data_IF_397897091662
#
_entry.id   IF_397897091662
#
_cell.length_a   1.000
_cell.length_b   1.000
_cell.length_c   1.000
_cell.angle_alpha   90.00
_cell.angle_beta   90.00
_cell.angle_gamma   90.00
#
_symmetry.space_group_name_H-M   'P 1'
#
loop_
_entity.id
_entity.type
_entity.pdbx_description
1 polymer ?
#
# COMPACT_ATOMS: atom_id res chain seq x y z
N UNK A 1 9.90 -52.96 -4.43
CA UNK A 1 9.53 -51.63 -3.43
C UNK A 1 10.18 -50.63 -4.25
N UNK A 2 9.08 -50.46 -4.58
CA UNK A 2 9.64 -49.12 -6.36
C UNK A 2 8.97 -47.86 -5.17
N UNK A 3 9.65 -46.90 -4.79
CA UNK A 3 9.26 -45.74 -4.67
C UNK A 3 9.03 -45.02 -5.83
N UNK A 4 7.84 -44.02 -6.00
CA UNK A 4 7.32 -42.92 -6.50
C UNK A 4 7.93 -41.74 -6.26
N UNK A 5 8.54 -41.02 -6.63
CA UNK A 5 8.58 -39.70 -6.58
C UNK A 5 7.81 -38.16 -7.64
N UNK A 6 6.75 -37.94 -7.12
CA UNK A 6 6.17 -37.57 -7.69
C UNK A 6 6.62 -36.11 -7.42
N UNK A 7 7.26 -35.03 -8.74
CA UNK A 7 7.60 -34.04 -8.82
C UNK A 7 6.40 -32.90 -8.80
N UNK A 8 6.05 -32.50 -7.94
CA UNK A 8 5.55 -31.71 -8.13
C UNK A 8 5.82 -30.39 -8.65
N UNK A 9 5.89 -29.90 -9.74
CA UNK A 9 6.27 -28.69 -10.50
C UNK A 9 5.19 -27.25 -10.24
N UNK A 10 5.57 -26.83 -9.03
CA UNK A 10 5.34 -25.71 -8.77
C UNK A 10 5.04 -24.55 -10.04
N UNK A 11 4.48 -24.13 -10.96
CA UNK A 11 4.33 -22.85 -11.10
C UNK A 11 4.38 -21.58 -10.92
N UNK A 12 5.26 -20.97 -11.52
CA UNK A 12 5.63 -19.68 -10.50
C UNK A 12 4.18 -19.20 -10.41
N UNK A 13 3.66 -18.20 -9.31
CA UNK A 13 2.50 -17.27 -9.53
C UNK A 13 3.34 -16.03 -9.92
N UNK A 14 2.67 -15.96 -11.53
CA UNK A 14 2.98 -14.61 -12.34
C UNK A 14 1.42 -13.40 -11.78
N UNK A 15 2.04 -13.28 -10.57
CA UNK A 15 0.84 -11.64 -10.04
C UNK A 15 1.14 -10.76 -11.55
N UNK A 16 -0.44 -11.11 -12.03
CA UNK A 16 -0.74 -9.87 -13.40
C UNK A 16 -0.99 -8.86 -12.51
N UNK A 17 0.03 -7.89 -12.93
CA UNK A 17 0.01 -6.47 -11.92
C UNK A 17 -1.15 -5.47 -13.25
N UNK A 18 -2.59 -5.22 -12.54
CA UNK A 18 -3.30 -4.57 -12.94
C UNK A 18 -2.73 -3.37 -12.74
N UNK A 19 -2.47 -3.19 -14.21
CA UNK A 19 -2.02 -1.67 -14.43
C UNK A 19 -3.24 -0.41 -14.17
N UNK A 20 -2.84 -0.12 -12.74
CA UNK A 20 -3.74 1.02 -12.70
C UNK A 20 -3.27 2.64 -13.27
N UNK A 21 -4.35 3.32 -13.93
CA UNK A 21 -3.86 4.63 -14.21
C UNK A 21 -4.49 5.29 -13.27
N UNK A 22 -3.43 6.48 -12.87
CA UNK A 22 -3.89 7.82 -11.97
C UNK A 22 -3.83 8.82 -12.92
N UNK A 23 -4.60 9.82 -12.77
CA UNK A 23 -4.85 10.99 -13.49
C UNK A 23 -4.16 12.13 -12.60
N UNK A 24 -4.00 12.39 -11.70
CA UNK A 24 -3.20 13.36 -10.48
C UNK A 24 -2.16 12.93 -9.87
N UNK A 25 -1.23 13.75 -9.34
CA UNK A 25 -0.27 13.20 -8.98
C UNK A 25 0.17 14.50 -7.70
N UNK A 26 0.38 14.40 -6.36
CA UNK A 26 0.94 15.62 -5.49
C UNK A 26 2.42 15.16 -4.93
N UNK A 27 3.12 15.78 -5.12
CA UNK A 27 4.42 15.63 -4.49
C UNK A 27 4.42 16.16 -3.13
N UNK A 28 5.31 15.11 -2.00
CA UNK A 28 4.54 14.98 -0.86
C UNK A 28 5.77 14.62 -0.06
N UNK A 29 5.91 14.67 1.24
CA UNK A 29 7.59 14.09 2.13
C UNK A 29 6.83 12.95 3.09
N UNK A 30 7.12 12.12 2.98
CA UNK A 30 7.51 10.90 3.36
C UNK A 30 8.34 10.34 4.85
N UNK A 31 7.90 10.27 6.14
CA UNK A 31 8.93 9.76 6.83
C UNK A 31 8.57 8.83 7.56
N UNK A 32 9.23 7.69 7.97
CA UNK A 32 9.12 6.30 8.45
C UNK A 32 10.62 6.30 9.93
N UNK A 33 9.39 5.84 10.55
CA UNK A 33 10.29 5.94 12.44
C UNK A 33 10.16 4.70 12.70
N UNK A 34 11.26 3.67 12.45
CA UNK A 34 11.56 2.52 13.15
C UNK A 34 11.48 2.62 14.97
N UNK A 35 10.11 1.99 15.52
CA UNK A 35 10.40 1.45 16.50
C UNK A 35 11.55 0.28 17.43
N UNK A 36 11.89 0.39 18.14
CA UNK A 36 12.81 -1.29 18.83
C UNK A 36 11.70 -2.15 18.68
N UNK A 37 10.37 -2.21 19.04
CA UNK A 37 9.50 -2.99 19.13
C UNK A 37 9.01 -3.54 17.68
N UNK A 38 9.25 -3.51 16.36
CA UNK A 38 9.09 -3.98 15.27
C UNK A 38 7.92 -3.45 14.50
N UNK A 39 7.65 -2.00 14.85
CA UNK A 39 6.45 -1.27 14.58
C UNK A 39 6.64 -0.14 13.67
N UNK A 40 6.46 0.35 12.77
CA UNK A 40 7.31 1.65 12.53
C UNK A 40 6.12 2.71 12.24
N UNK A 41 6.25 3.81 12.71
CA UNK A 41 5.28 5.41 12.61
C UNK A 41 5.38 5.57 11.18
N UNK A 42 4.62 5.75 9.99
CA UNK A 42 4.45 6.19 8.96
C UNK A 42 3.46 7.80 9.09
N UNK A 43 4.79 8.78 8.56
CA UNK A 43 4.11 10.18 8.36
C UNK A 43 4.56 10.74 6.99
N UNK A 44 2.94 11.41 6.40
CA UNK A 44 3.10 11.98 4.87
C UNK A 44 2.40 12.91 4.85
N UNK A 45 3.29 14.33 4.28
CA UNK A 45 2.61 15.84 4.00
C UNK A 45 2.38 15.99 2.49
N UNK A 46 1.18 16.15 2.63
CA UNK A 46 1.31 16.44 0.72
C UNK A 46 1.78 18.07 0.46
N UNK A 47 2.66 18.14 -0.11
CA UNK A 47 3.31 19.21 -0.45
C UNK A 47 2.22 20.54 -1.31
N UNK A 48 2.32 21.78 -0.61
CA UNK A 48 1.30 22.47 -1.20
C UNK A 48 -0.32 23.03 -0.62
N UNK A 49 -0.68 21.99 0.29
CA UNK A 49 -2.46 21.37 0.82
C UNK A 49 -2.23 21.29 2.53
N UNK A 50 -3.48 21.53 3.06
CA UNK A 50 -3.15 20.99 4.68
C UNK A 50 -3.57 20.09 5.05
N UNK A 51 -3.12 18.91 4.02
CA UNK A 51 -3.47 17.15 3.87
C UNK A 51 -2.36 16.55 4.66
N UNK A 52 -2.41 16.21 5.62
CA UNK A 52 -1.28 14.98 6.54
C UNK A 52 -2.10 13.61 6.50
N UNK A 53 -1.49 12.46 6.63
CA UNK A 53 -1.76 11.02 7.03
C UNK A 53 -0.53 10.44 7.88
N UNK A 54 -1.18 9.53 8.62
CA UNK A 54 -0.42 8.75 9.84
C UNK A 54 -0.58 7.63 9.44
N UNK A 55 0.01 7.00 9.92
CA UNK A 55 -0.07 5.47 9.95
C UNK A 55 1.12 4.68 10.62
N UNK A 56 0.50 3.25 10.79
CA UNK A 56 2.02 1.95 11.69
C UNK A 56 2.11 1.10 10.55
N UNK A 57 3.09 0.43 10.44
CA UNK A 57 3.56 -0.90 9.49
C UNK A 57 4.92 -1.99 10.21
N UNK A 58 4.45 -3.08 9.98
CA UNK A 58 5.68 -3.70 10.57
C UNK A 58 7.35 -3.51 9.82
N UNK A 59 7.44 -3.08 8.99
CA UNK A 59 8.82 -2.72 8.38
C UNK A 59 9.73 -2.53 8.47
N UNK A 60 10.91 -2.53 7.96
CA UNK A 60 12.37 -2.31 8.85
C UNK A 60 13.05 -0.79 8.00
N UNK A 61 11.97 0.07 7.15
CA UNK A 61 12.44 1.25 6.36
C UNK A 61 12.82 2.23 7.88
N UNK A 62 13.42 2.83 7.55
CA UNK A 62 13.67 4.15 8.65
C UNK A 62 14.02 5.13 7.75
N UNK A 63 13.78 6.64 8.12
CA UNK A 63 14.86 7.05 7.49
C UNK A 63 13.11 8.66 6.80
N UNK A 64 13.49 9.22 5.88
CA UNK A 64 12.41 10.34 5.26
C UNK A 64 12.87 10.12 4.15
N UNK A 65 11.71 10.95 2.73
CA UNK A 65 11.96 10.70 1.23
C UNK A 65 10.66 11.37 1.22
N UNK A 66 10.99 11.59 -0.27
CA UNK A 66 9.97 12.65 -1.42
C UNK A 66 9.95 11.51 -2.39
N UNK A 67 8.58 12.04 -2.71
CA UNK A 67 8.05 11.69 -3.85
C UNK A 67 6.25 11.94 -4.02
N UNK A 68 6.38 11.33 -5.25
CA UNK A 68 5.02 11.70 -5.75
C UNK A 68 3.23 10.57 -5.08
N UNK A 69 2.49 11.09 -4.54
CA UNK A 69 1.09 10.43 -4.54
C UNK A 69 0.15 10.70 -5.53
N UNK A 70 -0.44 9.46 -5.95
CA UNK A 70 -1.16 9.20 -7.13
C UNK A 70 -1.86 8.92 -6.88
N UNK A 71 -3.26 9.47 -7.30
CA UNK A 71 -4.93 9.40 -7.18
C UNK A 71 -5.71 9.35 -8.27
N UNK A 72 -6.99 9.45 -8.22
CA UNK A 72 -8.04 9.56 -9.31
C UNK A 72 -9.27 10.47 -8.41
N UNK A 73 -9.16 9.94 -7.18
CA UNK A 73 -10.27 11.01 -6.51
C UNK A 73 -9.64 11.92 -5.47
N UNK A 74 -9.82 13.09 -5.12
CA UNK A 74 -9.44 14.06 -4.25
C UNK A 74 -9.79 13.27 -3.10
N UNK A 75 -10.91 13.01 -2.65
CA UNK A 75 -11.66 12.21 -1.84
C UNK A 75 -10.82 11.53 -0.83
N UNK A 76 -10.34 10.47 -1.69
CA UNK A 76 -9.33 9.62 -1.26
C UNK A 76 -8.34 9.89 0.01
N UNK A 77 -8.31 11.73 -0.40
CA UNK A 77 -6.99 11.89 0.44
C UNK A 77 -7.88 12.40 1.65
N UNK A 78 -8.73 12.58 2.00
CA UNK A 78 -9.38 12.93 3.15
C UNK A 78 -10.29 11.88 4.22
N UNK A 79 -10.16 11.87 5.41
CA UNK A 79 -10.87 11.15 6.30
C UNK A 79 -11.23 9.57 6.07
N UNK A 80 -10.21 9.12 5.16
CA UNK A 80 -10.09 7.79 4.85
C UNK A 80 -9.03 6.85 4.97
N UNK A 81 -9.55 5.47 5.62
CA UNK A 81 -8.67 4.80 6.20
C UNK A 81 -8.12 3.08 5.33
N UNK A 82 -6.87 3.45 5.53
CA UNK A 82 -6.07 2.54 4.54
C UNK A 82 -5.62 1.22 4.88
N UNK A 83 -5.43 0.43 4.47
CA UNK A 83 -4.25 -1.01 4.32
C UNK A 83 -3.30 -0.60 3.17
N UNK A 84 -2.01 -0.87 4.01
CA UNK A 84 -0.90 -0.32 3.16
C UNK A 84 -0.16 -1.60 2.87
N UNK A 85 0.45 -1.85 1.27
CA UNK A 85 0.98 -2.54 1.02
C UNK A 85 2.42 -2.22 0.39
N UNK A 86 3.51 -2.31 1.10
CA UNK A 86 4.65 -1.65 0.81
C UNK A 86 5.44 -2.62 -0.19
N UNK A 87 6.30 -2.11 -1.12
CA UNK A 87 7.14 -2.47 -2.37
C UNK A 87 8.22 -1.88 -2.67
N UNK A 88 9.75 -2.98 -2.43
CA UNK A 88 10.59 -1.62 -3.02
C UNK A 88 10.83 -2.57 -4.99
N UNK A 89 10.98 -1.75 -5.39
CA UNK A 89 11.24 -2.37 -6.80
C UNK A 89 12.20 -2.63 -7.40
N UNK A 90 12.78 -2.88 -8.44
CA UNK A 90 14.32 -3.12 -8.88
C UNK A 90 15.15 -2.03 -9.21
N UNK A 91 14.71 -0.92 -8.95
CA UNK A 91 15.18 0.65 -9.03
C UNK A 91 15.62 1.48 -8.04
N UNK A 92 15.14 0.69 -6.60
CA UNK A 92 15.09 0.91 -5.29
C UNK A 92 13.92 2.16 -5.27
N UNK A 93 12.97 2.11 -6.31
CA UNK A 93 11.88 2.98 -5.52
C UNK A 93 10.94 2.61 -4.63
N UNK A 94 10.60 2.86 -3.01
CA UNK A 94 9.98 2.71 -2.40
C UNK A 94 8.43 3.01 -3.00
N UNK A 95 7.46 1.87 -3.40
CA UNK A 95 6.44 2.12 -3.61
C UNK A 95 5.49 1.33 -2.55
N UNK A 96 4.09 2.41 -1.83
CA UNK A 96 3.42 2.14 -1.00
C UNK A 96 1.85 2.48 -1.77
N UNK A 97 0.69 1.03 -1.98
CA UNK A 97 0.06 0.73 -2.32
C UNK A 97 -1.25 0.92 -1.12
N UNK A 98 -2.18 2.32 -1.03
CA UNK A 98 -3.33 2.44 -0.10
C UNK A 98 -4.34 1.84 -0.54
N UNK A 99 -5.02 0.68 -0.11
CA UNK A 99 -6.50 -0.25 -0.10
C UNK A 99 -7.38 0.11 0.94
N UNK A 100 -8.31 0.82 0.14
CA UNK A 100 -9.23 2.01 1.12
C UNK A 100 -10.20 0.38 2.13
N UNK A 101 -9.79 0.77 3.47
CA UNK A 101 -10.71 -0.10 4.41
C UNK A 101 -12.29 0.15 4.10
N UNK A 102 -13.22 -0.47 3.83
CA UNK A 102 -14.51 -0.20 3.86
C UNK A 102 -15.13 -0.62 4.94
N UNK A 103 -15.95 0.07 5.93
CA UNK A 103 -17.02 -0.47 7.12
C UNK A 103 -17.99 -1.13 6.29
N UNK A 104 -18.50 -2.50 6.89
CA UNK A 104 -19.75 -2.80 6.41
C UNK A 104 -21.12 -2.20 6.21
N UNK A 105 -21.49 -0.81 6.53
CA UNK A 105 -22.30 -0.33 6.26
C UNK A 105 -22.34 0.43 4.72
N UNK A 106 -21.10 0.46 4.39
CA UNK A 106 -20.89 0.90 3.04
C UNK A 106 -20.62 0.00 2.55
N UNK A 107 -20.23 -0.72 2.12
CA UNK A 107 -20.12 -2.28 1.55
C UNK A 107 -21.53 -2.65 0.97
N UNK A 108 -22.77 -2.48 1.57
CA UNK A 108 -23.82 -2.82 1.10
C UNK A 108 -24.55 -1.68 -0.23
N UNK A 109 -23.83 0.03 -0.08
CA UNK A 109 -24.39 0.39 -0.96
C UNK A 109 -23.24 0.43 -2.24
N UNK A 110 -22.25 -0.29 -2.62
CA UNK A 110 -21.75 -1.22 -3.57
C UNK A 110 -22.01 -2.41 -4.15
N UNK A 111 -22.89 -2.85 -3.59
CA UNK A 111 -23.52 -3.76 -4.24
C UNK A 111 -25.08 -4.15 -4.80
N UNK A 112 -24.75 -2.51 -6.08
CA UNK A 112 -25.41 -2.71 -7.13
C UNK A 112 -24.77 -3.37 -8.03
N UNK A 113 -24.55 -4.86 -8.39
CA UNK A 113 -24.13 -5.09 -9.94
C UNK A 113 -23.10 -6.41 -9.97
N UNK A 114 -23.09 -7.14 -9.12
CA UNK A 114 -23.05 -8.73 -9.22
C UNK A 114 -22.80 -9.81 -8.12
N UNK A 115 -24.21 -10.67 -8.10
CA UNK A 115 -24.25 -12.04 -6.56
C UNK A 115 -23.74 -12.91 -7.55
N UNK A 116 -22.29 -13.06 -7.11
CA UNK A 116 -21.87 -14.60 -7.00
C UNK A 116 -20.47 -15.01 -5.84
N UNK A 117 -21.86 -15.46 -4.80
CA UNK A 117 -21.03 -16.53 -3.57
C UNK A 117 -20.25 -17.31 -3.82
N UNK A 118 -18.68 -17.18 -3.44
CA UNK A 118 -17.55 -17.62 -3.60
C UNK A 118 -16.03 -16.98 -3.47
N UNK A 119 -15.44 -17.20 -2.02
CA UNK A 119 -14.22 -16.41 -1.45
C UNK A 119 -13.24 -16.95 -2.61
N UNK A 120 -13.74 -16.02 -3.64
CA UNK A 120 -11.62 -15.43 -4.30
C UNK A 120 -11.85 -14.24 -3.78
N UNK A 121 -10.41 -14.49 -3.39
CA UNK A 121 -9.67 -13.39 -2.76
C UNK A 121 -9.88 -12.15 -4.27
N UNK A 122 -11.05 -11.04 -4.01
CA UNK A 122 -10.73 -10.15 -5.31
C UNK A 122 -9.56 -8.89 -4.93
N UNK A 123 -8.62 -8.92 -5.29
CA UNK A 123 -7.67 -8.76 -5.61
C UNK A 123 -7.93 -7.27 -5.43
N UNK A 124 -7.68 -6.68 -4.45
CA UNK A 124 -8.08 -5.09 -3.54
C UNK A 124 -7.19 -4.15 -4.48
N UNK A 125 -7.74 -4.02 -5.31
CA UNK A 125 -7.48 -2.88 -6.50
C UNK A 125 -6.41 -1.06 -5.10
N UNK A 126 -5.22 -0.70 -5.28
CA UNK A 126 -5.29 0.82 -4.53
C UNK A 126 -6.10 1.82 -5.12
N UNK A 127 -6.36 2.41 -4.43
CA UNK A 127 -7.43 3.83 -4.54
C UNK A 127 -5.92 4.74 -4.46
N UNK A 128 -4.96 4.87 -3.62
CA UNK A 128 -3.78 5.59 -4.07
C UNK A 128 -2.25 4.78 -4.49
N UNK A 129 -1.48 5.23 -4.88
CA UNK A 129 0.03 5.26 -4.84
C UNK A 129 0.91 5.86 -4.41
N UNK A 130 1.72 5.87 -3.24
CA UNK A 130 2.81 6.31 -3.35
C UNK A 130 3.55 6.15 -4.20
N UNK A 131 5.04 6.90 -4.68
CA UNK A 131 6.42 6.29 -5.04
C UNK A 131 7.27 7.20 -5.52
N UNK A 132 8.23 6.72 -4.60
CA UNK A 132 9.58 7.78 -3.93
C UNK A 132 10.89 7.13 -3.68
N UNK A 133 11.97 8.09 -4.08
CA UNK A 133 13.03 7.12 -3.80
C UNK A 133 12.95 6.61 -2.16
N UNK A 134 13.72 4.94 -2.31
CA UNK A 134 13.62 4.46 -0.53
C UNK A 134 14.62 5.12 0.12
N UNK A 135 14.52 5.35 1.50
CA UNK A 135 15.35 5.83 2.10
C UNK A 135 17.00 4.85 2.16
N UNK A 136 17.59 5.42 2.32
CA UNK A 136 19.06 4.93 2.73
C UNK A 136 19.36 4.43 4.16
N UNK A 137 19.96 3.65 4.56
CA UNK A 137 20.65 2.55 5.66
C UNK A 137 19.66 1.38 5.82
N UNK A 138 18.85 0.87 5.00
CA UNK A 138 17.61 -0.34 5.06
C UNK A 138 18.72 -1.26 4.87
N UNK A 139 17.55 -2.75 4.95
CA UNK A 139 18.33 -4.09 5.03
C UNK A 139 18.03 -4.21 3.41
N UNK A 140 19.47 -5.09 2.98
CA UNK A 140 19.08 -5.36 1.44
C UNK A 140 18.21 -6.15 0.56
N UNK A 141 17.32 -7.34 1.89
CA UNK A 141 16.70 -7.74 1.35
C UNK A 141 14.73 -6.87 2.62
N UNK A 142 14.32 -6.74 1.87
CA UNK A 142 12.83 -6.23 2.53
C UNK A 142 11.57 -7.15 1.82
N UNK A 143 10.97 -7.77 2.47
CA UNK A 143 9.82 -8.49 1.96
C UNK A 143 8.81 -7.78 2.17
N UNK A 144 7.85 -7.49 1.63
CA UNK A 144 6.70 -6.39 1.57
C UNK A 144 5.85 -6.64 2.63
N UNK A 145 5.44 -5.56 2.99
CA UNK A 145 4.86 -5.68 4.69
C UNK A 145 3.34 -4.29 4.87
N UNK A 146 2.60 -5.14 5.51
CA UNK A 146 1.32 -4.25 5.54
C UNK A 146 1.13 -3.52 6.70
N UNK A 147 0.39 -2.44 6.60
CA UNK A 147 -0.20 -1.10 7.96
C UNK A 147 -1.04 -0.94 7.51
N UNK A 148 -1.67 0.45 8.52
CA UNK A 148 -3.12 0.79 8.34
C UNK A 148 -2.42 2.04 8.63
N UNK A 149 -3.06 3.29 7.89
CA UNK A 149 -3.03 4.46 7.81
C UNK A 149 -4.13 5.49 7.23
N UNK A 150 -4.19 6.30 7.93
CA UNK A 150 -5.60 7.39 7.62
C UNK A 150 -5.14 9.05 7.34
N UNK A 151 -5.85 9.27 6.41
CA UNK A 151 -5.31 11.13 6.04
C UNK A 151 -6.21 11.53 6.69
N UNK A 152 -5.64 12.74 7.31
CA UNK A 152 -6.65 14.06 8.19
C UNK A 152 -5.90 15.45 7.44
N UNK A 153 -7.20 16.20 7.75
CA UNK A 153 -6.69 17.55 7.51
C UNK A 153 -6.21 18.52 8.69
N UNK A 154 -4.59 19.21 8.69
CA UNK A 154 -4.80 20.01 9.69
C UNK A 154 -5.78 21.09 9.56
N UNK A 155 -5.76 20.96 11.15
CA UNK A 155 -7.22 22.19 11.57
C UNK A 155 -6.19 23.62 11.78
#
# INVERSE_FOLDING_TARGET
MEVATSSTSQSPITTVEKQVTFQYANECDLEIHCSPFGLSGLYIKINGTNIMGIGSTMGLITGSTKGLIHYNDSNDLIDQKYKLYVILDDEEMLRIDFTKIYTDSEKETKQDGNNNGGGEEEEEVPSLVFRGKCPEGRPDNIEPFIGIFSFERET
#
